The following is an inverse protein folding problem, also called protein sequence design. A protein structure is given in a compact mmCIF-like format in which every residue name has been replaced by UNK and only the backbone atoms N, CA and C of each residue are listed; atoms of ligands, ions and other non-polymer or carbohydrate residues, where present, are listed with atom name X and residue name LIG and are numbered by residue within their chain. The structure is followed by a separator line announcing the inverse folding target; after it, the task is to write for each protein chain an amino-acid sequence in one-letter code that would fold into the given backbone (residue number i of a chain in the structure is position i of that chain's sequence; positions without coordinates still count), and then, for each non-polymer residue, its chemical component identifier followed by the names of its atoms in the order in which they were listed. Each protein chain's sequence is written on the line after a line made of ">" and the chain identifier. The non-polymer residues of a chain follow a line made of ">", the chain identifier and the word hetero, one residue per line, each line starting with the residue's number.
data_IF_992705597873
#
_entry.id   IF_992705597873
#
_cell.length_a   1.000
_cell.length_b   1.000
_cell.length_c   1.000
_cell.angle_alpha   90.00
_cell.angle_beta   90.00
_cell.angle_gamma   90.00
#
_symmetry.space_group_name_H-M   'P 1'
#
loop_
_entity.id
_entity.type
_entity.pdbx_description
1 polymer ?
#
# COMPACT_ATOMS: atom_id res chain seq x y z
N UNK A 1 -8.62 14.65 13.84
CA UNK A 1 -7.70 15.75 13.26
C UNK A 1 -7.76 14.66 12.22
N UNK A 2 -7.40 15.41 10.84
CA UNK A 2 -7.01 14.61 9.59
C UNK A 2 -5.82 15.67 9.29
N UNK A 3 -4.80 14.65 8.74
CA UNK A 3 -3.53 14.65 8.90
C UNK A 3 -3.27 14.02 6.95
N UNK A 4 -2.54 14.31 6.49
CA UNK A 4 -1.88 14.05 5.09
C UNK A 4 -1.12 12.71 5.19
N UNK A 5 -1.12 12.01 4.36
CA UNK A 5 0.01 10.39 4.65
C UNK A 5 0.06 9.94 3.25
N UNK A 6 0.55 9.29 2.87
CA UNK A 6 1.11 8.61 1.59
C UNK A 6 0.70 7.34 1.80
N UNK A 7 0.13 6.72 0.99
CA UNK A 7 -0.50 5.29 0.84
C UNK A 7 -0.13 4.43 -0.36
N UNK A 8 0.35 3.01 -0.06
CA UNK A 8 0.34 2.26 -1.39
C UNK A 8 -0.92 1.91 -1.41
N UNK A 9 -1.80 2.10 -2.91
CA UNK A 9 -2.83 1.31 -3.18
C UNK A 9 -2.25 0.53 -4.65
N UNK A 10 -2.97 -1.19 -4.24
CA UNK A 10 -2.97 -2.07 -4.86
C UNK A 10 -3.89 -2.31 -5.78
N UNK A 11 -3.85 -3.01 -7.08
CA UNK A 11 -5.05 -3.66 -7.96
C UNK A 11 -4.88 -4.67 -8.24
N UNK A 12 -5.26 -5.79 -7.46
CA UNK A 12 -5.68 -7.15 -7.35
C UNK A 12 -6.49 -8.01 -8.34
N UNK A 13 -6.80 -8.87 -8.86
CA UNK A 13 -7.30 -9.75 -9.38
C UNK A 13 -8.04 -10.06 -8.83
N UNK A 14 -8.45 -11.01 -7.15
CA UNK A 14 -8.90 -11.53 -6.16
C UNK A 14 -10.12 -10.17 -6.01
N UNK A 15 -9.61 -9.10 -5.97
CA UNK A 15 -10.68 -7.86 -5.55
C UNK A 15 -11.55 -7.27 -6.87
N UNK A 16 -11.10 -8.47 -7.68
CA UNK A 16 -12.01 -7.64 -8.69
C UNK A 16 -11.32 -6.14 -9.95
N UNK A 17 -10.29 -6.47 -9.55
CA UNK A 17 -9.26 -5.10 -10.31
C UNK A 17 -9.26 -4.15 -9.57
N UNK A 18 -9.88 -3.83 -8.67
CA UNK A 18 -10.37 -2.09 -7.73
C UNK A 18 -8.71 -1.84 -7.23
N UNK A 19 -8.35 -0.44 -7.16
CA UNK A 19 -7.27 -0.46 -6.68
C UNK A 19 -7.85 -0.16 -5.38
N UNK A 20 -7.17 -0.89 -4.12
CA UNK A 20 -7.48 -0.78 -2.71
C UNK A 20 -6.01 -0.65 -1.99
N UNK A 21 -6.28 0.37 -0.76
CA UNK A 21 -5.28 0.67 0.06
C UNK A 21 -4.17 -0.49 0.45
N UNK A 22 -3.15 -0.51 0.91
CA UNK A 22 -2.24 -1.80 1.07
C UNK A 22 -1.74 -1.94 2.30
N UNK A 23 -1.78 -3.16 2.97
CA UNK A 23 -1.08 -3.54 4.49
C UNK A 23 0.12 -3.67 4.90
N UNK A 24 1.04 -3.22 5.25
CA UNK A 24 2.05 -3.33 5.94
C UNK A 24 2.06 -5.03 6.01
N UNK A 25 3.24 -6.01 5.13
CA UNK A 25 4.09 -7.10 5.62
C UNK A 25 5.20 -6.92 6.99
N UNK A 26 4.59 -7.19 8.13
CA UNK A 26 5.59 -6.65 9.33
C UNK A 26 6.89 -7.63 8.90
N UNK A 27 6.81 -8.67 8.67
CA UNK A 27 8.45 -9.71 8.40
C UNK A 27 9.27 -9.21 7.81
N UNK A 28 8.84 -8.80 6.32
CA UNK A 28 9.50 -8.51 4.93
C UNK A 28 9.56 -7.03 4.46
N UNK A 29 9.06 -6.26 5.39
CA UNK A 29 8.77 -4.60 5.40
C UNK A 29 8.39 -4.39 3.58
N UNK A 30 7.17 -5.42 3.70
CA UNK A 30 6.87 -5.03 1.89
C UNK A 30 5.33 -4.54 2.21
N UNK A 31 4.72 -4.66 1.21
CA UNK A 31 2.95 -4.10 1.24
C UNK A 31 2.11 -5.54 1.18
N UNK A 32 1.51 -5.41 2.02
CA UNK A 32 0.47 -6.89 1.82
C UNK A 32 -0.72 -6.97 1.48
N UNK A 33 -1.48 -7.74 2.14
CA UNK A 33 -3.10 -7.69 1.25
C UNK A 33 -3.77 -6.61 1.28
N UNK A 34 -4.50 -6.03 0.19
CA UNK A 34 -5.38 -5.08 -0.11
C UNK A 34 -6.67 -5.29 1.10
N UNK A 35 -6.96 -3.63 1.87
CA UNK A 35 -7.78 -3.84 2.30
C UNK A 35 -8.92 -2.51 1.95
N UNK A 36 -10.02 -2.93 2.94
CA UNK A 36 -11.09 -1.79 2.68
C UNK A 36 -11.46 -0.81 2.93
N UNK A 37 -9.91 -0.17 3.82
CA UNK A 37 -9.96 1.08 4.64
C UNK A 37 -8.95 1.65 4.42
N UNK A 38 -8.74 3.07 4.74
CA UNK A 38 -7.24 3.72 4.32
C UNK A 38 -7.09 3.55 6.35
N UNK A 39 -7.88 3.49 6.96
CA UNK A 39 -7.23 3.39 8.43
C UNK A 39 -6.59 2.06 8.66
N UNK A 40 -6.79 0.85 7.78
CA UNK A 40 -6.19 -0.53 8.24
C UNK A 40 -5.09 -0.27 6.87
N UNK A 41 -4.87 0.67 6.25
CA UNK A 41 -3.51 0.34 5.35
C UNK A 41 -2.45 0.83 6.15
N UNK A 42 -1.11 0.55 5.61
CA UNK A 42 -0.03 1.55 5.90
C UNK A 42 0.18 2.64 5.76
N UNK A 43 0.24 3.79 6.82
CA UNK A 43 0.78 5.02 6.41
C UNK A 43 2.14 5.49 6.19
N UNK A 44 2.50 6.29 4.89
CA UNK A 44 3.92 7.04 5.02
C UNK A 44 4.04 7.94 5.17
N UNK A 45 4.83 8.71 5.76
CA UNK A 45 5.25 10.27 6.11
C UNK A 45 5.33 10.79 4.73
N UNK A 46 6.14 9.74 3.42
CA UNK A 46 7.03 10.47 2.35
C UNK A 46 6.78 9.38 1.55
N UNK A 47 6.11 10.36 0.16
CA UNK A 47 5.90 9.43 -1.01
C UNK A 47 7.40 9.25 -1.53
N UNK A 48 8.43 9.46 -0.80
CA UNK A 48 10.12 8.29 -1.01
C UNK A 48 10.50 7.20 0.05
N UNK A 49 9.62 7.37 1.08
CA UNK A 49 9.60 6.15 1.80
C UNK A 49 8.24 5.36 1.38
N UNK A 50 7.21 5.45 0.91
CA UNK A 50 6.17 4.48 0.11
C UNK A 50 6.89 3.82 -0.64
N UNK A 51 7.58 4.31 -1.58
CA UNK A 51 8.30 4.39 -3.35
C UNK A 51 9.82 3.02 -2.97
N UNK A 52 10.23 3.42 -1.75
CA UNK A 52 11.04 2.74 -1.19
C UNK A 52 10.77 0.94 -0.96
N UNK A 53 9.25 1.10 -0.23
CA UNK A 53 9.11 -0.05 0.28
C UNK A 53 8.33 -0.95 -1.42
N UNK A 54 8.18 -0.32 -2.34
CA UNK A 54 7.99 -0.60 -3.37
C UNK A 54 8.78 -1.44 -4.08
N UNK A 55 10.23 -0.80 -3.91
CA UNK A 55 11.23 -1.35 -4.81
C UNK A 55 12.14 -2.88 -3.67
N UNK A 56 11.52 -2.67 -2.62
CA UNK A 56 12.10 -3.56 -1.28
C UNK A 56 10.97 -4.57 -1.94
N UNK A 57 9.68 -4.19 -1.99
CA UNK A 57 8.87 -5.67 -2.36
C UNK A 57 9.22 -5.78 -3.66
N UNK A 58 9.73 -5.41 -4.79
CA UNK A 58 10.23 -6.10 -6.06
C UNK A 58 11.16 -7.10 -5.68
N UNK A 59 12.13 -6.45 -4.96
CA UNK A 59 13.08 -7.42 -4.98
C UNK A 59 13.08 -8.74 -3.66
N UNK A 60 11.54 -8.64 -2.87
CA UNK A 60 11.25 -10.22 -2.26
C UNK A 60 10.26 -10.68 -2.94
N UNK A 61 9.76 -10.10 -4.13
CA UNK A 61 8.51 -10.61 -4.98
C UNK A 61 7.47 -9.96 -4.98
N UNK A 62 6.22 -9.97 -5.70
CA UNK A 62 5.22 -8.75 -5.42
C UNK A 62 4.31 -10.07 -5.38
N UNK A 63 2.82 -9.88 -4.59
CA UNK A 63 1.99 -11.00 -4.54
C UNK A 63 1.28 -11.12 -6.04
N UNK A 64 1.24 -12.44 -5.98
CA UNK A 64 1.03 -13.15 -7.43
C UNK A 64 -0.01 -12.43 -7.55
N UNK A 65 -1.37 -12.20 -7.14
CA UNK A 65 -2.87 -11.21 -8.11
C UNK A 65 -2.43 -10.04 -7.88
N UNK A 66 -1.68 -9.73 -7.45
CA UNK A 66 -0.94 -8.06 -7.78
C UNK A 66 -0.87 -7.73 -9.10
N UNK A 67 -1.64 -6.84 -10.00
CA UNK A 67 -1.67 -6.42 -11.58
C UNK A 67 -0.76 -4.95 -11.29
N UNK A 68 -0.91 -4.14 -10.21
CA UNK A 68 -0.76 -2.77 -10.69
C UNK A 68 -0.57 -2.47 -9.25
N UNK A 69 0.03 -1.06 -8.77
CA UNK A 69 0.18 -0.80 -7.65
C UNK A 69 0.53 1.33 -7.80
N UNK A 70 0.39 1.91 -7.18
CA UNK A 70 0.71 2.78 -7.48
C UNK A 70 0.81 3.99 -5.87
N UNK A 71 1.43 4.37 -5.57
CA UNK A 71 1.45 5.76 -4.27
C UNK A 71 0.48 7.07 -4.40
N UNK A 72 -0.40 7.03 -3.65
CA UNK A 72 -1.38 8.18 -3.25
C UNK A 72 -1.56 9.14 -2.44
N UNK A 73 -1.43 10.27 -2.11
CA UNK A 73 -1.32 11.26 -0.99
C UNK A 73 -2.77 11.21 -0.64
N UNK A 74 -3.08 11.26 0.31
CA UNK A 74 -4.82 11.12 1.14
C UNK A 74 -4.55 11.19 2.47
N UNK A 75 -5.68 12.15 3.01
CA UNK A 75 -6.04 12.53 4.11
C UNK A 75 -6.50 11.24 4.94
N UNK A 76 -5.74 11.35 5.98
CA UNK A 76 -6.43 9.86 7.04
C UNK A 76 -7.11 10.65 8.29
N UNK A 77 -7.94 9.86 9.07
CA UNK A 77 -8.07 10.26 10.69
C UNK A 77 -6.75 9.74 11.52
N UNK A 78 -6.83 10.48 12.00
CA UNK A 78 -5.94 10.14 13.88
C UNK A 78 -6.54 9.87 14.88
#
# INVERSE_FOLDING_TARGET
>A
MKIKKWIIYGKSLKEYGKMKPMKKFSALDTFGKPVSRIGNAKWYDTKESAENIINITRTHGIPEDLVAFEVRHVAVEE
#
